data_IF_672354761760
#
_entry.id   IF_672354761760
#
_cell.length_a   1.000
_cell.length_b   1.000
_cell.length_c   1.000
_cell.angle_alpha   90.00
_cell.angle_beta   90.00
_cell.angle_gamma   90.00
#
_symmetry.space_group_name_H-M   'P 1'
#
loop_
_entity.id
_entity.type
_entity.pdbx_description
1 polymer ?
#
# COMPACT_ATOMS: atom_id res chain seq x y z
N UNK A 1 -7.11 2.18 -25.22
CA UNK A 1 -7.29 3.20 -25.90
C UNK A 1 -7.71 4.52 -25.09
N UNK A 2 -6.66 4.52 -24.34
CA UNK A 2 -6.22 6.13 -23.87
C UNK A 2 -4.12 6.58 -23.96
N UNK A 3 -4.05 5.66 -25.19
CA UNK A 3 -2.14 6.01 -25.30
C UNK A 3 -2.10 6.88 -26.52
N UNK A 4 -3.48 7.75 -26.89
CA UNK A 4 -3.46 8.17 -28.53
C UNK A 4 -3.73 10.25 -27.85
N UNK A 5 -3.37 10.33 -26.52
CA UNK A 5 -4.01 11.73 -26.62
C UNK A 5 -3.34 12.54 -25.76
N UNK A 6 -1.78 12.49 -25.31
CA UNK A 6 -0.63 13.21 -24.99
C UNK A 6 1.12 13.05 -25.02
N UNK A 7 0.80 13.37 -26.48
CA UNK A 7 2.03 14.03 -26.82
C UNK A 7 3.01 15.24 -27.49
N UNK A 8 2.88 16.31 -26.36
CA UNK A 8 3.39 17.44 -26.92
C UNK A 8 4.37 18.33 -25.75
N UNK A 9 5.19 18.73 -25.57
CA UNK A 9 6.22 19.57 -24.65
C UNK A 9 6.73 18.85 -23.55
N UNK A 10 8.05 18.73 -23.48
CA UNK A 10 9.32 18.89 -22.45
C UNK A 10 10.30 20.20 -23.04
N UNK A 11 10.75 20.77 -21.88
CA UNK A 11 12.29 20.95 -21.66
C UNK A 11 12.39 22.52 -21.03
N UNK A 12 13.02 23.30 -19.85
CA UNK A 12 14.62 22.47 -19.50
C UNK A 12 14.96 23.55 -18.23
N UNK A 13 16.04 23.29 -17.74
CA UNK A 13 16.50 24.61 -17.21
C UNK A 13 16.68 24.51 -15.44
N UNK A 14 17.83 23.70 -14.47
CA UNK A 14 18.76 23.56 -14.12
C UNK A 14 19.45 24.83 -13.63
N UNK A 15 19.47 24.81 -12.39
CA UNK A 15 21.08 25.17 -11.75
C UNK A 15 21.14 25.02 -10.47
N UNK A 16 21.96 24.08 -9.90
CA UNK A 16 22.93 24.24 -9.04
C UNK A 16 23.49 25.20 -7.53
N UNK A 17 23.69 23.70 -6.41
CA UNK A 17 24.40 24.00 -5.35
C UNK A 17 24.88 25.32 -4.40
N UNK A 18 24.73 25.20 -3.17
CA UNK A 18 25.99 25.19 -2.24
C UNK A 18 25.94 24.95 -0.82
N UNK A 19 27.01 24.16 -0.28
CA UNK A 19 26.93 23.92 1.52
C UNK A 19 26.80 25.08 2.28
N UNK A 20 26.83 24.82 3.64
CA UNK A 20 28.04 24.29 4.86
C UNK A 20 27.32 24.50 6.35
N UNK A 21 27.76 23.60 7.14
CA UNK A 21 27.77 23.39 8.52
C UNK A 21 26.88 24.54 9.07
N UNK A 22 26.51 24.48 10.52
CA UNK A 22 26.95 24.43 11.84
C UNK A 22 26.22 23.63 12.36
N UNK A 23 26.75 23.16 14.03
CA UNK A 23 26.58 22.56 14.69
C UNK A 23 26.10 23.32 15.61
N UNK A 24 25.49 22.65 16.79
CA UNK A 24 24.66 23.19 18.48
C UNK A 24 24.28 21.95 19.32
N UNK A 25 24.90 21.53 20.16
CA UNK A 25 24.64 20.88 21.03
C UNK A 25 23.29 21.02 21.53
N UNK A 26 22.32 19.92 21.91
CA UNK A 26 21.06 20.23 23.00
C UNK A 26 21.50 19.40 24.37
N UNK A 27 21.26 20.25 25.67
CA UNK A 27 21.07 19.41 26.80
C UNK A 27 20.66 18.33 26.98
N UNK A 28 20.41 17.30 27.19
CA UNK A 28 19.52 15.90 27.26
C UNK A 28 18.87 16.40 28.79
N UNK A 29 17.14 16.78 28.57
CA UNK A 29 16.40 16.70 29.95
C UNK A 29 15.46 15.63 29.81
N UNK A 30 16.23 14.92 30.66
CA UNK A 30 15.77 13.07 30.88
C UNK A 30 13.98 13.56 31.55
N UNK A 31 13.23 13.75 30.59
CA UNK A 31 12.03 13.69 31.31
C UNK A 31 11.85 12.08 30.96
N UNK A 32 10.89 11.34 32.08
CA UNK A 32 10.35 10.35 32.22
C UNK A 32 9.05 9.73 30.92
N UNK A 33 9.28 10.28 29.91
CA UNK A 33 8.43 9.78 28.58
C UNK A 33 8.06 8.44 28.76
N UNK A 34 7.68 7.89 29.04
CA UNK A 34 7.06 6.42 28.50
C UNK A 34 7.31 6.25 27.03
N UNK A 35 7.45 5.67 26.13
CA UNK A 35 8.17 6.06 24.75
C UNK A 35 6.65 5.61 24.23
N UNK A 36 6.03 6.19 23.55
CA UNK A 36 4.90 5.85 22.93
C UNK A 36 5.16 4.61 22.18
N UNK A 37 5.13 3.50 22.90
CA UNK A 37 4.84 2.64 21.85
C UNK A 37 3.84 2.28 20.84
N UNK A 38 3.93 1.81 20.15
CA UNK A 38 3.14 1.81 18.81
C UNK A 38 3.19 2.75 17.64
N UNK A 39 3.61 4.13 17.40
CA UNK A 39 3.79 4.41 16.12
C UNK A 39 4.57 4.32 15.19
N UNK A 40 4.01 3.54 14.08
CA UNK A 40 4.57 3.14 13.06
C UNK A 40 5.01 4.31 11.91
N UNK A 41 4.49 5.86 12.41
CA UNK A 41 4.18 6.73 11.49
C UNK A 41 5.22 8.05 11.82
N UNK A 42 5.52 8.08 13.01
CA UNK A 42 6.19 9.42 13.97
C UNK A 42 7.23 8.71 14.55
N UNK A 43 8.22 9.38 13.92
CA UNK A 43 9.80 8.96 14.72
C UNK A 43 9.63 10.01 15.78
N UNK A 44 9.27 11.37 16.02
CA UNK A 44 9.21 12.60 16.78
C UNK A 44 7.72 12.65 17.39
N UNK A 45 8.12 12.77 18.51
CA UNK A 45 6.45 13.04 19.32
C UNK A 45 5.62 11.80 18.92
N UNK A 46 6.16 10.33 19.60
CA UNK A 46 5.15 9.28 18.49
C UNK A 46 3.55 9.08 19.66
N UNK A 47 2.70 8.87 18.89
CA UNK A 47 0.69 8.52 19.37
C UNK A 47 0.70 7.11 19.95
N UNK A 48 0.35 6.91 20.79
CA UNK A 48 0.34 5.15 21.52
C UNK A 48 -0.83 5.18 20.81
N UNK A 49 -1.05 4.10 19.87
CA UNK A 49 -1.84 3.60 19.33
C UNK A 49 -2.32 2.07 19.32
N UNK A 50 -1.77 1.60 20.32
CA UNK A 50 -2.19 0.17 21.28
C UNK A 50 -0.94 -0.98 20.90
N UNK A 51 -0.45 -1.89 21.45
CA UNK A 51 0.48 -2.66 21.18
C UNK A 51 -0.09 -3.78 20.39
N UNK A 52 -1.73 -4.17 20.06
CA UNK A 52 -1.92 -5.25 19.22
C UNK A 52 -1.90 -4.50 18.01
N UNK A 53 -2.74 -3.20 17.87
CA UNK A 53 -2.15 -2.47 16.56
C UNK A 53 -1.14 -2.03 15.90
N UNK A 54 -0.14 -1.82 16.85
CA UNK A 54 1.49 -1.74 16.14
C UNK A 54 1.63 -3.32 15.56
N UNK A 55 1.47 -4.33 16.52
CA UNK A 55 2.09 -5.40 16.07
C UNK A 55 1.31 -6.06 14.88
N UNK A 56 -0.35 -5.69 14.75
CA UNK A 56 -0.75 -5.92 13.42
C UNK A 56 -0.01 -5.18 12.04
N UNK A 57 -0.09 -4.17 12.24
CA UNK A 57 0.69 -3.01 11.54
C UNK A 57 1.89 -3.73 10.91
N UNK A 58 2.72 -4.11 11.95
CA UNK A 58 4.26 -4.62 11.95
C UNK A 58 3.98 -6.16 10.80
N UNK A 59 3.35 -6.79 11.22
CA UNK A 59 2.66 -8.16 10.55
C UNK A 59 2.25 -7.87 9.37
N UNK A 60 1.10 -6.90 8.97
CA UNK A 60 0.99 -6.77 7.53
C UNK A 60 2.02 -6.47 6.95
N UNK A 61 2.50 -4.97 7.24
CA UNK A 61 3.38 -3.80 6.55
C UNK A 61 4.47 -4.73 6.20
N UNK A 62 5.28 -4.79 7.21
CA UNK A 62 6.59 -5.25 7.49
C UNK A 62 6.88 -6.28 7.19
N UNK A 63 6.27 -7.56 7.34
CA UNK A 63 6.43 -9.03 7.52
C UNK A 63 5.93 -9.52 6.21
N UNK A 64 4.69 -8.95 5.90
CA UNK A 64 3.38 -9.56 4.86
C UNK A 64 2.69 -10.71 5.36
N UNK A 65 2.59 -10.89 6.61
CA UNK A 65 2.07 -12.07 7.41
C UNK A 65 0.68 -11.25 7.69
N UNK A 66 -0.03 -11.49 6.62
CA UNK A 66 -1.38 -11.35 7.10
C UNK A 66 -2.38 -11.81 7.42
N UNK A 67 -1.84 -13.32 7.70
CA UNK A 67 -2.33 -14.34 8.93
C UNK A 67 -2.26 -13.75 10.36
N UNK A 68 -0.89 -13.54 10.61
CA UNK A 68 -0.66 -13.19 12.05
C UNK A 68 -1.13 -11.79 12.09
N UNK A 69 -1.06 -10.72 11.31
CA UNK A 69 -1.71 -9.08 11.56
C UNK A 69 -3.48 -9.34 11.69
N UNK A 70 -4.30 -10.45 11.06
CA UNK A 70 -5.46 -10.80 11.34
C UNK A 70 -5.79 -11.00 12.63
N UNK A 71 -4.89 -12.18 13.61
CA UNK A 71 -4.69 -12.28 14.92
C UNK A 71 -4.64 -11.52 15.68
N UNK A 72 -3.93 -10.61 15.81
CA UNK A 72 -3.62 -9.00 16.55
C UNK A 72 -4.97 -8.52 16.57
N UNK A 73 -5.54 -8.33 15.19
CA UNK A 73 -6.54 -7.17 14.62
C UNK A 73 -8.03 -7.49 15.69
N UNK A 74 -8.00 -8.89 15.69
CA UNK A 74 -9.02 -9.81 16.72
C UNK A 74 -8.89 -9.32 17.88
N UNK A 75 -7.65 -9.62 18.34
CA UNK A 75 -7.60 -8.57 19.61
C UNK A 75 -8.08 -7.34 20.19
N UNK A 76 -7.35 -6.59 19.18
CA UNK A 76 -6.84 -4.88 19.13
C UNK A 76 -8.73 -4.76 18.80
N UNK A 77 -9.48 -5.07 17.96
CA UNK A 77 -10.56 -4.86 17.76
C UNK A 77 -11.72 -4.96 19.25
N UNK A 78 -11.17 -5.91 20.38
CA UNK A 78 -11.60 -5.90 21.69
C UNK A 78 -10.55 -5.39 23.02
N UNK A 79 -9.67 -4.94 22.75
CA UNK A 79 -9.03 -4.37 23.40
C UNK A 79 -8.87 -2.62 23.21
N UNK A 80 -8.17 -2.27 21.78
CA UNK A 80 -7.72 -1.17 21.33
C UNK A 80 -9.10 -0.32 20.73
N UNK A 81 -10.53 -0.36 21.20
CA UNK A 81 -11.61 -0.06 20.34
C UNK A 81 -12.13 1.58 20.10
N UNK A 82 -11.33 2.31 20.72
CA UNK A 82 -10.86 3.81 20.19
C UNK A 82 -9.72 3.90 19.31
N UNK A 83 -9.28 2.97 18.47
CA UNK A 83 -8.06 3.30 17.90
C UNK A 83 -8.42 2.74 15.99
N UNK A 84 -8.86 3.93 15.38
CA UNK A 84 -9.36 3.99 14.40
C UNK A 84 -8.45 3.04 13.08
N UNK A 85 -7.28 2.63 13.30
CA UNK A 85 -6.29 1.90 12.42
C UNK A 85 -6.66 0.70 12.29
N UNK A 86 -7.19 -0.34 13.32
CA UNK A 86 -7.71 -0.87 13.89
C UNK A 86 -8.82 -1.59 13.18
N UNK A 87 -9.77 -0.67 12.92
CA UNK A 87 -10.82 -1.14 11.72
C UNK A 87 -10.11 -0.94 10.29
N UNK A 88 -9.58 0.08 9.92
CA UNK A 88 -9.15 0.20 8.95
C UNK A 88 -7.77 -0.77 8.35
N UNK A 89 -7.49 -1.51 8.85
CA UNK A 89 -6.60 -2.54 9.00
C UNK A 89 -7.63 -4.01 8.51
N UNK A 90 -8.68 -4.08 9.13
CA UNK A 90 -9.88 -4.84 9.40
C UNK A 90 -10.63 -4.59 8.08
N UNK A 91 -11.13 -3.53 7.74
CA UNK A 91 -11.46 -3.19 6.32
C UNK A 91 -10.73 -3.86 4.86
N UNK A 92 -9.39 -3.32 5.13
CA UNK A 92 -8.49 -3.67 3.67
C UNK A 92 -8.27 -5.20 3.61
N UNK A 93 -8.21 -6.11 4.84
CA UNK A 93 -8.66 -7.46 4.84
C UNK A 93 -9.43 -7.85 4.51
N UNK A 94 -10.85 -7.43 4.64
CA UNK A 94 -11.75 -7.92 3.52
C UNK A 94 -11.59 -7.45 2.70
N UNK A 95 -11.49 -6.28 2.34
CA UNK A 95 -11.63 -6.11 0.36
C UNK A 95 -10.62 -7.09 -0.32
N UNK A 96 -9.66 -6.94 0.61
CA UNK A 96 -8.82 -8.53 -0.38
C UNK A 96 -9.84 -9.87 -0.25
N UNK A 97 -10.42 -10.37 0.50
CA UNK A 97 -10.82 -11.27 0.75
C UNK A 97 -12.67 -11.15 -0.10
N UNK A 98 -13.09 -9.83 -0.57
CA UNK A 98 -13.79 -9.37 -1.20
C UNK A 98 -15.64 -9.49 -0.30
N UNK A 99 -14.72 -9.51 0.82
CA UNK A 99 -16.01 -10.05 1.72
C UNK A 99 -16.43 -8.36 1.95
N UNK A 100 -17.54 -7.75 0.64
CA UNK A 100 -17.72 -6.21 0.70
C UNK A 100 -18.74 -6.15 2.03
N UNK A 101 -19.69 -6.55 2.62
CA UNK A 101 -20.49 -6.40 4.01
C UNK A 101 -19.32 -6.14 4.99
N UNK A 102 -19.02 -6.74 4.73
CA UNK A 102 -17.59 -6.96 6.34
C UNK A 102 -16.64 -5.61 5.51
N UNK A 103 -16.45 -5.14 4.34
CA UNK A 103 -15.65 -4.30 4.19
C UNK A 103 -16.44 -2.69 4.43
N UNK A 104 -17.61 -2.93 4.34
CA UNK A 104 -18.58 -1.78 4.61
C UNK A 104 -19.15 -1.62 5.72
N UNK A 105 -19.22 -2.45 7.07
CA UNK A 105 -19.25 -2.14 7.89
C UNK A 105 -17.64 -1.76 8.41
N UNK A 106 -16.83 -2.47 8.50
CA UNK A 106 -15.26 -1.73 9.37
C UNK A 106 -15.15 -0.47 8.25
N UNK A 107 -15.68 0.04 7.44
CA UNK A 107 -15.19 1.22 6.66
C UNK A 107 -15.89 2.14 7.03
N UNK A 108 -17.26 2.19 8.01
CA UNK A 108 -17.98 2.85 8.95
C UNK A 108 -17.41 2.68 10.51
N UNK A 109 -17.33 1.46 10.63
CA UNK A 109 -16.34 1.60 12.10
C UNK A 109 -15.17 2.95 12.04
N UNK A 110 -14.24 2.61 10.78
CA UNK A 110 -13.38 3.16 10.93
C UNK A 110 -13.69 4.98 10.90
N UNK A 111 -14.71 5.65 10.52
CA UNK A 111 -15.28 6.84 10.25
C UNK A 111 -15.71 7.17 11.91
N UNK A 112 -16.92 6.68 12.25
CA UNK A 112 -17.11 6.47 13.62
C UNK A 112 -16.36 6.63 14.24
N UNK A 113 -14.94 6.24 14.63
CA UNK A 113 -14.44 5.64 15.87
C UNK A 113 -13.31 7.42 15.58
N UNK A 114 -12.75 7.40 14.07
CA UNK A 114 -12.50 8.74 13.67
C UNK A 114 -13.21 10.07 14.31
N UNK A 115 -14.17 9.97 14.02
CA UNK A 115 -14.84 11.29 13.84
C UNK A 115 -14.85 11.72 16.07
N UNK A 116 -15.01 10.78 16.54
CA UNK A 116 -14.79 10.58 18.52
C UNK A 116 -13.41 11.33 18.27
N UNK A 117 -12.50 11.02 17.33
CA UNK A 117 -10.82 11.55 17.66
C UNK A 117 -10.53 12.79 17.35
N UNK A 118 -11.56 13.34 16.68
CA UNK A 118 -11.45 14.59 16.51
C UNK A 118 -10.97 15.71 17.21
N UNK A 119 -11.80 15.57 18.13
CA UNK A 119 -11.80 16.52 19.25
C UNK A 119 -10.67 16.07 20.19
N UNK A 120 -10.32 15.08 20.16
CA UNK A 120 -8.79 14.49 20.93
C UNK A 120 -7.83 14.56 20.16
N UNK A 121 -7.23 14.40 18.97
CA UNK A 121 -6.72 14.44 18.26
C UNK A 121 -7.34 14.52 16.59
N UNK A 122 -7.39 15.94 16.03
CA UNK A 122 -8.10 16.43 15.02
C UNK A 122 -7.24 16.24 13.83
N UNK A 123 -5.49 15.74 13.70
CA UNK A 123 -4.97 15.58 12.80
C UNK A 123 -5.30 14.13 12.38
N UNK A 124 -5.31 13.17 13.27
CA UNK A 124 -5.24 11.79 13.19
C UNK A 124 -6.49 11.51 12.60
N UNK A 125 -7.29 12.13 13.89
CA UNK A 125 -9.56 11.93 13.41
C UNK A 125 -9.75 12.41 11.94
N UNK A 126 -9.17 13.47 11.25
CA UNK A 126 -9.51 13.42 9.92
C UNK A 126 -8.78 12.53 9.09
N UNK A 127 -7.24 12.09 8.99
CA UNK A 127 -6.68 11.27 8.50
C UNK A 127 -8.13 10.03 8.37
N UNK A 128 -8.39 9.46 9.30
CA UNK A 128 -9.06 8.31 9.67
C UNK A 128 -10.26 8.87 9.03
N UNK A 129 -11.00 9.32 9.28
CA UNK A 129 -12.72 10.02 8.60
C UNK A 129 -12.23 9.95 7.18
N UNK A 130 -11.46 10.13 6.89
CA UNK A 130 -10.85 10.20 5.06
C UNK A 130 -10.80 9.03 4.56
N UNK A 131 -10.31 7.96 5.64
CA UNK A 131 -9.73 7.07 5.06
C UNK A 131 -11.00 5.91 5.14
N UNK A 132 -11.93 6.26 6.03
CA UNK A 132 -13.33 5.45 5.86
C UNK A 132 -14.14 5.63 5.05
N UNK A 133 -14.17 7.37 4.51
CA UNK A 133 -15.16 7.38 3.66
C UNK A 133 -14.54 6.92 2.42
N UNK A 134 -13.31 6.85 2.22
CA UNK A 134 -12.89 6.41 1.03
C UNK A 134 -12.80 4.35 0.68
N UNK A 135 -13.05 4.08 1.63
CA UNK A 135 -12.93 2.56 1.98
C UNK A 135 -14.38 2.79 1.39
N UNK A 136 -15.43 3.04 2.11
CA UNK A 136 -16.77 3.29 1.74
C UNK A 136 -17.21 3.60 0.33
N UNK A 137 -15.97 4.41 -0.60
CA UNK A 137 -16.58 4.65 -1.89
C UNK A 137 -15.44 3.13 -2.73
N UNK A 138 -14.73 3.15 -2.43
CA UNK A 138 -14.25 1.46 -3.02
C UNK A 138 -15.64 0.60 -3.06
N UNK A 139 -15.98 -0.07 -1.63
CA UNK A 139 -17.40 -0.65 -1.51
C UNK A 139 -18.68 -0.48 -2.18
N UNK A 140 -18.90 0.99 -3.04
CA UNK A 140 -20.17 1.34 -3.18
C UNK A 140 -19.50 1.01 -5.21
N UNK A 141 -18.17 1.07 -5.48
CA UNK A 141 -17.84 0.89 -6.92
C UNK A 141 -17.75 -0.68 -7.21
N UNK A 142 -17.33 -1.86 -6.27
CA UNK A 142 -16.92 -3.12 -6.09
C UNK A 142 -18.38 -3.73 -6.35
N UNK A 143 -19.72 -2.78 -5.63
CA UNK A 143 -21.23 -3.58 -5.64
C UNK A 143 -21.73 -3.25 -6.21
N UNK A 144 -21.92 -1.80 -6.77
CA UNK A 144 -22.98 -1.29 -7.36
C UNK A 144 -22.42 -0.96 -9.19
N UNK A 145 -21.02 -1.75 -9.22
CA UNK A 145 -20.45 -1.65 -10.42
C UNK A 145 -20.24 0.50 -10.90
N UNK A 146 -19.25 0.67 -11.88
CA UNK A 146 -19.32 2.60 -11.94
C UNK A 146 -20.07 2.92 -12.47
N UNK A 147 -21.20 2.81 -13.28
CA UNK A 147 -22.35 3.08 -13.86
C UNK A 147 -23.03 3.81 -12.69
N UNK A 148 -23.67 3.04 -12.04
CA UNK A 148 -24.58 3.37 -11.21
C UNK A 148 -24.15 3.70 -9.57
N UNK A 149 -22.65 3.47 -9.08
CA UNK A 149 -21.93 3.51 -8.22
C UNK A 149 -20.69 4.65 -8.31
N UNK A 150 -20.21 5.23 -9.40
CA UNK A 150 -19.65 6.38 -9.86
C UNK A 150 -19.92 7.85 -9.06
N UNK A 151 -21.50 8.38 -8.65
CA UNK A 151 -22.05 8.98 -8.39
C UNK A 151 -21.76 9.27 -6.72
N UNK A 152 -22.47 8.33 -6.06
CA UNK A 152 -21.85 7.95 -4.89
C UNK A 152 -20.35 7.93 -4.48
N UNK A 153 -19.64 7.14 -4.71
CA UNK A 153 -18.28 7.03 -4.35
C UNK A 153 -18.05 7.95 -4.73
N UNK A 154 -18.19 9.50 -5.70
CA UNK A 154 -17.66 11.11 -5.77
C UNK A 154 -17.93 11.32 -4.84
N UNK A 155 -18.75 11.60 -4.10
CA UNK A 155 -19.73 11.91 -3.32
C UNK A 155 -18.72 11.99 -2.14
N UNK A 156 -18.80 10.06 -1.71
CA UNK A 156 -17.52 9.85 -0.54
C UNK A 156 -16.37 10.48 -0.65
N UNK A 157 -15.71 10.26 -1.94
CA UNK A 157 -14.31 10.78 -2.23
C UNK A 157 -13.92 12.66 -1.91
N UNK A 158 -15.22 13.38 -2.25
CA UNK A 158 -15.30 14.84 -1.74
C UNK A 158 -14.95 14.68 0.19
N UNK A 159 -15.70 13.85 0.56
CA UNK A 159 -15.87 13.98 1.72
C UNK A 159 -14.34 13.52 2.23
N UNK A 160 -13.88 12.59 1.71
CA UNK A 160 -12.58 12.05 1.91
C UNK A 160 -11.21 13.08 2.02
N UNK A 161 -11.12 13.44 0.74
CA UNK A 161 -10.62 15.11 0.22
C UNK A 161 -10.64 16.02 1.35
N UNK A 162 -12.22 16.60 1.31
CA UNK A 162 -12.01 17.80 3.01
C UNK A 162 -11.45 17.54 4.15
N UNK A 163 -11.81 16.10 4.36
CA UNK A 163 -10.82 15.30 5.71
C UNK A 163 -9.13 15.60 5.64
N UNK A 164 -8.97 15.07 4.43
CA UNK A 164 -7.74 15.42 4.42
C UNK A 164 -6.98 16.95 4.49
N UNK A 165 -7.43 17.60 3.57
CA UNK A 165 -7.25 18.96 3.53
C UNK A 165 -7.54 19.76 4.97
N UNK A 166 -8.70 19.46 6.16
CA UNK A 166 -8.35 19.83 7.23
C UNK A 166 -7.25 18.88 8.13
N UNK A 167 -6.64 18.16 8.02
CA UNK A 167 -5.74 17.29 8.32
C UNK A 167 -4.32 18.16 8.01
N UNK A 168 -4.38 18.30 6.70
CA UNK A 168 -3.20 19.44 6.18
C UNK A 168 -3.48 20.69 6.57
N UNK A 169 -4.11 21.41 6.77
CA UNK A 169 -4.22 22.68 7.31
C UNK A 169 -3.09 22.68 8.83
N UNK A 170 -3.79 21.75 9.71
CA UNK A 170 -3.16 21.54 10.91
C UNK A 170 -1.71 21.29 10.93
N UNK A 171 -1.65 20.09 10.49
CA UNK A 171 -0.55 19.73 10.41
C UNK A 171 0.19 19.07 9.00
N UNK A 172 0.45 19.73 8.10
CA UNK A 172 0.95 19.44 6.64
C UNK A 172 2.08 18.83 6.58
N UNK A 173 2.70 18.03 8.09
CA UNK A 173 3.93 17.61 7.39
C UNK A 173 3.92 16.46 8.53
N UNK A 174 2.47 16.07 8.91
CA UNK A 174 2.74 14.80 9.56
C UNK A 174 2.32 13.87 8.92
N UNK A 175 3.61 12.69 9.27
CA UNK A 175 3.64 11.50 8.10
C UNK A 175 3.00 10.70 7.82
N UNK A 176 1.51 10.36 8.82
CA UNK A 176 0.54 9.91 8.37
C UNK A 176 -0.10 10.22 7.50
N UNK A 177 -0.18 11.21 7.33
CA UNK A 177 -1.22 12.25 7.06
C UNK A 177 -0.26 11.95 5.07
N UNK A 178 0.45 12.44 5.28
CA UNK A 178 1.56 12.65 4.09
C UNK A 178 1.63 10.87 3.35
N UNK A 179 1.43 9.89 4.26
CA UNK A 179 1.59 8.39 3.36
C UNK A 179 0.17 8.33 2.70
N UNK A 180 -1.11 8.07 3.85
CA UNK A 180 -2.45 7.85 3.23
C UNK A 180 -2.82 8.88 2.13
N UNK A 181 -2.52 10.08 2.47
CA UNK A 181 -3.07 10.99 1.18
C UNK A 181 -2.34 10.90 -0.14
N UNK A 182 -0.90 10.45 0.10
CA UNK A 182 -0.08 10.25 -0.85
C UNK A 182 -0.22 8.96 -1.39
N UNK A 183 -0.88 7.94 -1.09
CA UNK A 183 -1.25 6.93 -1.88
C UNK A 183 -3.01 7.22 -2.43
N UNK A 184 -3.22 7.77 -1.86
CA UNK A 184 -4.73 8.13 -2.27
C UNK A 184 -4.44 9.05 -3.60
N UNK A 185 -3.61 9.93 -3.32
CA UNK A 185 -3.64 11.16 -4.40
C UNK A 185 -3.20 10.17 -5.60
N UNK A 186 -2.05 9.59 -5.31
CA UNK A 186 -1.57 8.76 -6.43
C UNK A 186 -2.60 7.60 -7.33
N UNK A 187 -3.52 6.76 -6.47
CA UNK A 187 -4.86 5.92 -6.75
C UNK A 187 -5.65 6.71 -7.72
N UNK A 188 -6.00 7.95 -7.19
CA UNK A 188 -6.68 9.34 -8.12
C UNK A 188 -5.52 9.37 -9.60
N UNK A 189 -4.41 10.22 -9.31
CA UNK A 189 -3.72 10.55 -10.39
C UNK A 189 -3.62 9.26 -11.41
N UNK A 190 -3.76 8.05 -11.43
CA UNK A 190 -3.57 7.17 -12.27
C UNK A 190 -4.84 6.66 -13.09
N UNK A 191 -6.38 7.55 -12.68
CA UNK A 191 -6.95 7.06 -12.66
C UNK A 191 -8.84 8.54 -13.28
N UNK A 192 -7.93 9.52 -12.99
CA UNK A 192 -8.76 10.63 -12.75
C UNK A 192 -7.87 12.32 -13.18
N UNK A 193 -7.90 12.43 -14.42
CA UNK A 193 -7.11 13.76 -14.79
C UNK A 193 -7.09 15.35 -14.07
N UNK A 194 -7.24 14.79 -12.42
CA UNK A 194 -7.12 15.74 -11.52
C UNK A 194 -5.84 15.94 -10.67
N UNK A 195 -5.20 14.78 -10.39
CA UNK A 195 -4.30 14.36 -9.77
C UNK A 195 -2.54 14.21 -10.69
N UNK A 196 -2.20 14.95 -9.93
CA UNK A 196 -0.39 15.34 -10.19
C UNK A 196 0.17 14.04 -10.02
N UNK A 197 0.67 12.83 -10.49
CA UNK A 197 1.35 11.52 -9.80
C UNK A 197 2.66 12.54 -9.69
N UNK A 198 3.23 12.98 -10.16
CA UNK A 198 4.48 13.78 -9.88
C UNK A 198 4.54 14.14 -8.26
N UNK A 199 3.18 15.07 -7.64
CA UNK A 199 2.81 15.86 -6.80
C UNK A 199 3.32 14.48 -5.47
N UNK A 200 2.01 13.89 -6.00
CA UNK A 200 1.94 12.50 -4.96
C UNK A 200 3.14 11.75 -4.54
N UNK A 201 4.34 11.17 -5.56
CA UNK A 201 5.66 10.95 -5.47
C UNK A 201 6.08 11.51 -4.50
N UNK A 202 6.12 13.01 -5.07
CA UNK A 202 7.11 13.95 -4.44
C UNK A 202 6.89 13.47 -3.06
N UNK A 203 5.04 13.98 -2.46
CA UNK A 203 5.12 13.63 -0.83
C UNK A 203 5.40 12.40 -0.24
N UNK A 204 5.15 11.30 -1.20
CA UNK A 204 5.97 10.06 -0.49
C UNK A 204 7.41 10.11 -0.16
N UNK A 205 7.91 10.74 -0.61
CA UNK A 205 9.57 10.67 -0.73
C UNK A 205 10.12 11.19 -0.12
N UNK A 206 9.27 12.74 0.63
CA UNK A 206 9.48 14.08 1.23
C UNK A 206 9.10 14.23 2.73
N UNK A 207 7.85 13.19 2.37
CA UNK A 207 7.29 13.19 3.85
C UNK A 207 6.89 12.30 4.56
N UNK A 208 6.13 11.09 3.79
CA UNK A 208 5.96 10.08 4.25
C UNK A 208 6.94 9.32 4.86
N UNK A 209 6.03 8.26 6.50
CA UNK A 209 6.69 8.07 7.17
C UNK A 209 5.80 6.72 7.34
N UNK A 210 6.28 4.69 7.50
CA UNK A 210 7.24 4.75 7.81
C UNK A 210 8.03 4.66 5.77
N UNK A 211 9.44 4.66 6.42
CA UNK A 211 9.96 4.71 4.76
C UNK A 211 9.69 3.47 3.66
N UNK A 212 9.87 2.21 4.23
CA UNK A 212 9.52 1.30 3.09
C UNK A 212 8.13 0.90 2.48
N UNK A 213 7.17 1.43 3.41
CA UNK A 213 5.53 2.12 2.93
C UNK A 213 5.93 2.71 1.98
N UNK A 214 6.40 4.48 2.06
CA UNK A 214 6.17 5.61 1.35
C UNK A 214 7.49 5.07 0.03
N UNK A 215 8.47 4.16 0.00
CA UNK A 215 9.54 3.61 -1.18
C UNK A 215 8.28 2.72 -1.95
N UNK A 216 7.46 1.92 -1.16
CA UNK A 216 6.42 0.76 -1.83
C UNK A 216 5.72 1.52 -2.95
N UNK A 217 5.10 2.07 -2.09
CA UNK A 217 3.79 3.36 -2.65
C UNK A 217 4.60 4.23 -4.66
N UNK A 218 5.82 4.67 -4.15
CA UNK A 218 6.55 5.11 -5.19
C UNK A 218 7.04 4.65 -6.59
N UNK A 219 7.48 3.11 -5.49
CA UNK A 219 7.64 2.11 -6.81
C UNK A 219 6.40 1.22 -7.85
N UNK A 220 5.24 1.58 -6.87
CA UNK A 220 3.78 1.15 -7.55
C UNK A 220 4.09 2.31 -8.74
N UNK A 221 3.84 3.45 -7.88
CA UNK A 221 3.79 4.64 -9.61
C UNK A 221 4.25 5.23 -10.46
N UNK A 222 5.85 4.34 -10.07
CA UNK A 222 6.65 4.68 -11.37
C UNK A 222 6.46 3.64 -11.92
N UNK A 223 6.34 2.25 -11.40
CA UNK A 223 5.76 0.71 -12.35
C UNK A 223 4.39 0.97 -13.32
N UNK A 224 3.79 2.06 -13.34
CA UNK A 224 2.07 2.33 -13.48
C UNK A 224 2.42 3.66 -14.92
N UNK A 225 3.49 4.52 -14.21
CA UNK A 225 4.17 5.07 -15.01
C UNK A 225 4.66 5.05 -15.89
N UNK A 226 4.83 3.54 -16.43
CA UNK A 226 5.83 2.66 -17.29
C UNK A 226 7.62 3.30 -17.20
N UNK A 227 7.76 3.78 -15.91
CA UNK A 227 9.15 4.14 -15.30
C UNK A 227 9.90 3.34 -14.96
N UNK A 228 10.05 2.20 -15.69
CA UNK A 228 10.54 1.04 -14.74
C UNK A 228 11.76 1.01 -13.99
N UNK A 229 13.18 1.40 -14.46
CA UNK A 229 14.46 1.96 -13.63
C UNK A 229 14.40 2.57 -12.95
N UNK A 230 13.20 3.58 -12.36
CA UNK A 230 13.46 4.04 -11.23
C UNK A 230 12.24 3.28 -10.47
N UNK A 231 11.52 2.23 -10.86
CA UNK A 231 10.41 1.76 -10.69
C UNK A 231 11.25 0.33 -9.28
N UNK A 232 12.24 -0.19 -10.57
CA UNK A 232 13.03 -0.62 -9.63
C UNK A 232 14.31 -0.60 -8.70
N UNK A 233 14.42 0.96 -8.67
CA UNK A 233 15.27 1.63 -7.98
C UNK A 233 14.69 1.62 -6.46
N UNK A 234 13.35 2.05 -6.51
CA UNK A 234 12.68 1.99 -5.50
C UNK A 234 12.18 0.90 -4.76
N UNK A 235 12.16 -0.13 -5.44
CA UNK A 235 11.49 -1.46 -4.45
C UNK A 235 13.32 -1.79 -4.03
N UNK A 236 14.20 -1.66 -4.84
CA UNK A 236 15.30 -1.95 -4.03
C UNK A 236 15.89 -1.64 -2.73
N UNK A 237 15.29 -0.13 -3.10
CA UNK A 237 14.69 0.76 -1.20
C UNK A 237 14.46 -0.28 -0.63
N UNK A 238 13.11 -0.11 -0.92
CA UNK A 238 11.91 -1.36 0.54
C UNK A 238 12.71 -2.64 0.52
N UNK A 239 13.65 -3.53 -0.26
CA UNK A 239 14.16 -4.82 0.08
C UNK A 239 15.55 -4.05 1.36
N UNK A 240 15.83 -3.52 1.45
CA UNK A 240 16.79 -3.01 2.27
C UNK A 240 16.58 -2.87 3.84
N UNK A 241 15.42 -2.55 3.67
CA UNK A 241 14.32 -2.08 4.67
C UNK A 241 13.57 -3.68 5.31
N UNK A 242 12.73 -4.12 4.53
CA UNK A 242 12.10 -5.38 4.74
C UNK A 242 12.37 -6.11 3.70
N UNK A 243 13.32 -7.04 3.57
CA UNK A 243 14.40 -8.01 2.97
C UNK A 243 13.24 -9.17 2.33
N UNK A 244 12.61 -9.60 3.48
CA UNK A 244 11.52 -10.80 3.18
C UNK A 244 9.88 -10.30 2.99
N UNK A 245 9.67 -9.11 2.37
CA UNK A 245 8.24 -9.02 2.10
C UNK A 245 7.79 -9.43 1.08
N UNK A 246 6.91 -9.92 1.19
CA UNK A 246 6.42 -11.35 -0.29
C UNK A 246 6.21 -10.20 -1.40
N UNK A 247 5.36 -9.20 -0.78
CA UNK A 247 4.67 -8.32 -1.69
C UNK A 247 5.17 -7.33 -1.94
N UNK A 248 6.48 -7.18 -2.11
CA UNK A 248 8.00 -6.48 -1.86
C UNK A 248 8.27 -7.33 -3.30
N UNK A 249 8.94 -8.44 -2.95
CA UNK A 249 9.25 -9.36 -3.95
C UNK A 249 8.01 -9.76 -5.23
N UNK A 250 6.90 -9.71 -4.88
CA UNK A 250 6.20 -9.53 -5.93
C UNK A 250 6.33 -8.22 -6.99
N UNK A 251 6.21 -7.35 -6.28
CA UNK A 251 6.34 -5.90 -7.04
C UNK A 251 7.57 -5.89 -7.53
N UNK A 252 8.91 -6.42 -6.88
CA UNK A 252 9.94 -6.75 -8.05
C UNK A 252 9.72 -7.56 -9.19
N UNK A 253 9.30 -8.93 -9.49
CA UNK A 253 9.23 -9.91 -10.03
C UNK A 253 8.05 -9.13 -10.97
N UNK A 254 7.17 -8.18 -11.29
CA UNK A 254 6.40 -7.16 -11.57
C UNK A 254 7.13 -6.28 -12.76
N UNK A 255 7.91 -5.90 -12.49
CA UNK A 255 8.87 -4.34 -12.91
C UNK A 255 9.66 -5.55 -13.69
N UNK A 256 10.20 -6.00 -13.25
CA UNK A 256 11.39 -7.04 -13.96
C UNK A 256 10.65 -8.24 -15.28
N UNK A 257 9.39 -8.24 -15.05
CA UNK A 257 8.81 -9.47 -16.03
C UNK A 257 7.99 -7.61 -17.38
N UNK A 258 7.65 -6.98 -16.76
CA UNK A 258 7.89 -5.77 -17.58
C UNK A 258 9.13 -4.68 -18.41
N UNK A 259 10.18 -4.93 -17.94
CA UNK A 259 11.07 -4.91 -18.40
C UNK A 259 11.91 -5.76 -18.97
N UNK A 260 11.32 -6.71 -18.70
CA UNK A 260 12.30 -7.74 -20.11
C UNK A 260 10.75 -7.96 -21.32
N UNK A 261 9.52 -7.56 -20.88
CA UNK A 261 9.00 -7.23 -22.23
C UNK A 261 9.53 -6.17 -23.01
N UNK A 262 9.72 -5.21 -22.71
CA UNK A 262 10.52 -3.91 -23.38
C UNK A 262 11.51 -4.43 -23.79
N UNK A 263 12.44 -5.43 -23.66
CA UNK A 263 13.72 -5.85 -23.88
C UNK A 263 14.06 -7.11 -24.93
N UNK A 264 12.49 -7.22 -25.62
CA UNK A 264 12.36 -8.69 -26.74
C UNK A 264 12.54 -10.03 -25.43
N UNK A 265 12.09 -9.89 -24.41
CA UNK A 265 11.59 -10.87 -23.65
C UNK A 265 13.23 -11.61 -22.98
N UNK A 266 13.81 -10.44 -22.75
CA UNK A 266 15.41 -10.51 -22.07
C UNK A 266 14.82 -11.70 -21.17
N UNK A 267 15.88 -12.96 -21.21
CA UNK A 267 15.98 -13.91 -20.49
C UNK A 267 16.47 -13.97 -18.94
N UNK A 268 17.48 -13.20 -18.90
CA UNK A 268 18.04 -12.63 -17.90
C UNK A 268 17.00 -11.89 -16.89
N UNK A 269 16.82 -11.01 -17.61
CA UNK A 269 15.68 -10.56 -16.65
C UNK A 269 14.45 -11.42 -16.20
N UNK A 270 13.87 -12.46 -16.68
CA UNK A 270 12.88 -13.47 -16.51
C UNK A 270 13.38 -14.33 -15.70
N UNK A 271 14.23 -14.50 -15.78
CA UNK A 271 14.74 -15.89 -14.96
C UNK A 271 15.10 -14.50 -13.27
N UNK A 272 15.36 -13.50 -13.33
CA UNK A 272 15.60 -13.07 -12.22
C UNK A 272 13.89 -12.78 -11.54
N UNK A 273 13.20 -12.33 -12.50
CA UNK A 273 11.99 -12.26 -12.09
C UNK A 273 11.29 -13.48 -11.20
N UNK A 274 11.59 -14.37 -11.59
CA UNK A 274 11.22 -15.74 -11.68
C UNK A 274 11.92 -15.99 -9.93
N UNK A 275 12.82 -15.92 -9.72
CA UNK A 275 12.96 -15.94 -8.28
C UNK A 275 12.55 -15.05 -7.42
N UNK A 276 12.60 -14.09 -7.61
CA UNK A 276 11.16 -13.38 -6.41
C UNK A 276 10.03 -13.14 -6.63
N UNK A 277 10.01 -14.30 -7.81
CA UNK A 277 7.95 -14.88 -7.22
C UNK A 277 8.34 -16.08 -6.81
N UNK A 278 9.36 -16.67 -6.47
CA UNK A 278 9.57 -17.68 -5.80
C UNK A 278 10.00 -17.48 -4.54
N UNK A 279 10.52 -16.28 -4.19
CA UNK A 279 10.35 -15.71 -2.77
C UNK A 279 9.54 -15.13 -1.94
N UNK A 280 8.64 -14.95 -3.25
CA UNK A 280 6.69 -14.50 -2.75
C UNK A 280 6.22 -15.54 -2.40
N UNK A 281 6.34 -16.50 -3.02
CA UNK A 281 5.88 -17.65 -3.03
C UNK A 281 5.75 -18.69 -2.25
N UNK A 282 6.60 -18.46 -1.49
CA UNK A 282 7.57 -18.90 0.04
C UNK A 282 6.70 -18.61 1.21
N UNK A 283 6.35 -17.88 0.75
CA UNK A 283 4.89 -17.59 2.38
C UNK A 283 3.23 -16.91 1.81
N UNK A 284 3.32 -18.37 0.98
CA UNK A 284 2.23 -18.02 0.51
C UNK A 284 1.06 -18.43 1.61
N UNK A 285 1.61 -19.57 2.54
CA UNK A 285 0.29 -19.18 3.26
C UNK A 285 0.21 -18.84 4.42
N UNK A 286 1.21 -17.42 4.39
CA UNK A 286 0.67 -16.20 5.15
C UNK A 286 -0.06 -15.15 4.33
N UNK A 287 -0.07 -15.11 2.86
CA UNK A 287 -0.80 -14.01 2.16
C UNK A 287 -2.20 -14.58 1.68
N UNK A 288 -3.15 -13.53 1.47
CA UNK A 288 -4.42 -13.72 1.30
C UNK A 288 -4.70 -14.58 -0.34
N UNK A 289 -5.11 -16.05 0.29
CA UNK A 289 -5.37 -16.86 -0.92
C UNK A 289 -5.59 -16.47 -2.52
N UNK A 290 -6.46 -14.79 -2.53
CA UNK A 290 -6.65 -14.76 -4.19
C UNK A 290 -5.32 -13.90 -4.63
N UNK A 291 -4.75 -12.72 -3.42
CA UNK A 291 -3.33 -12.81 -3.70
C UNK A 291 -2.47 -13.74 -4.15
N UNK A 292 -2.21 -14.85 -3.79
CA UNK A 292 -1.40 -16.37 -4.08
C UNK A 292 -1.67 -16.69 -5.02
N UNK A 293 -3.33 -16.93 -5.57
CA UNK A 293 -3.59 -17.25 -6.49
C UNK A 293 -2.49 -16.34 -8.16
N UNK A 294 -3.03 -14.89 -7.98
CA UNK A 294 -2.46 -13.92 -9.06
C UNK A 294 -1.03 -13.99 -8.93
N UNK A 295 -0.24 -13.89 -7.74
CA UNK A 295 1.23 -14.39 -8.04
C UNK A 295 1.54 -15.36 -8.52
N UNK A 296 1.12 -16.63 -8.25
CA UNK A 296 1.35 -17.60 -8.78
C UNK A 296 0.57 -18.10 -10.53
N UNK A 297 -0.13 -17.05 -10.67
CA UNK A 297 -0.51 -17.10 -12.17
C UNK A 297 0.68 -16.18 -13.24
N UNK A 298 1.03 -14.86 -12.24
CA UNK A 298 1.93 -14.12 -12.95
C UNK A 298 3.35 -15.23 -13.40
N UNK A 299 3.87 -16.03 -12.00
CA UNK A 299 5.09 -16.78 -12.34
C UNK A 299 4.69 -17.68 -13.27
N UNK A 300 3.69 -18.51 -13.02
CA UNK A 300 3.40 -19.27 -14.71
C UNK A 300 3.17 -18.61 -15.78
N UNK A 301 3.19 -17.61 -16.28
CA UNK A 301 3.05 -17.10 -17.63
C UNK A 301 4.85 -16.91 -17.48
N UNK A 302 5.38 -16.07 -16.46
CA UNK A 302 6.47 -16.04 -16.90
C UNK A 302 7.77 -17.09 -17.35
N UNK A 303 7.43 -18.46 -16.41
CA UNK A 303 7.92 -19.71 -16.48
C UNK A 303 7.72 -20.26 -18.52
N UNK A 304 7.13 -19.78 -18.80
CA UNK A 304 6.14 -20.26 -19.82
C UNK A 304 6.89 -19.08 -21.00
N UNK A 305 7.23 -18.30 -20.42
CA UNK A 305 7.82 -17.40 -21.55
C UNK A 305 9.81 -17.55 -21.45
N UNK A 306 10.38 -17.90 -20.46
CA UNK A 306 11.34 -18.50 -20.37
C UNK A 306 11.91 -19.76 -20.97
N UNK A 307 10.53 -20.87 -21.43
CA UNK A 307 11.17 -22.23 -21.50
C UNK A 307 10.06 -22.57 -22.75
N UNK A 308 9.37 -21.49 -23.08
CA UNK A 308 8.47 -21.68 -24.32
C UNK A 308 7.28 -22.66 -24.12
N UNK A 309 6.64 -22.65 -22.77
CA UNK A 309 6.29 -24.17 -22.45
C UNK A 309 4.70 -23.83 -22.33
N UNK A 310 3.34 -24.71 -22.17
CA UNK A 310 2.52 -24.76 -22.23
C UNK A 310 1.65 -24.73 -21.04
N UNK A 311 1.89 -24.52 -19.85
CA UNK A 311 1.26 -24.51 -18.66
C UNK A 311 0.05 -23.83 -18.65
N UNK A 312 -0.80 -25.03 -18.25
CA UNK A 312 -2.59 -24.61 -18.66
C UNK A 312 -2.39 -23.16 -17.02
N UNK A 313 -2.01 -22.20 -17.01
CA UNK A 313 -1.59 -21.24 -15.91
C UNK A 313 -3.37 -21.33 -15.57
N UNK A 314 -4.31 -20.76 -16.11
CA UNK A 314 -5.61 -20.31 -15.69
C UNK A 314 -6.41 -21.73 -15.12
N UNK A 315 -6.23 -22.88 -15.43
CA UNK A 315 -6.81 -24.04 -14.60
C UNK A 315 -5.74 -24.10 -12.89
N UNK A 316 -4.36 -23.62 -13.43
CA UNK A 316 -3.80 -24.01 -12.09
C UNK A 316 -3.95 -22.76 -11.13
N UNK A 317 -4.15 -21.26 -11.58
CA UNK A 317 -4.57 -20.47 -10.75
C UNK A 317 -6.04 -20.71 -10.34
N UNK A 318 -6.99 -20.74 -10.74
CA UNK A 318 -8.14 -21.35 -10.42
C UNK A 318 -8.60 -22.41 -9.07
N UNK A 319 -7.68 -22.99 -9.30
CA UNK A 319 -7.12 -24.48 -8.49
C UNK A 319 -6.68 -23.47 -7.02
N UNK A 320 -6.15 -22.59 -6.84
CA UNK A 320 -5.63 -22.08 -5.67
C UNK A 320 -6.49 -20.80 -5.20
N UNK A 321 -7.28 -19.98 -6.37
CA UNK A 321 -8.23 -19.60 -5.91
C UNK A 321 -9.72 -19.93 -5.46
N UNK A 322 -9.97 -20.82 -6.11
CA UNK A 322 -11.00 -21.89 -5.21
C UNK A 322 -11.15 -22.41 -4.41
N UNK A 323 -10.28 -22.55 -3.75
CA UNK A 323 -9.56 -23.56 -2.89
C UNK A 323 -10.28 -22.80 -1.50
N UNK A 324 -10.56 -23.93 -0.38
CA UNK A 324 -11.06 -23.49 1.18
C UNK A 324 -9.96 -22.21 1.98
N UNK A 325 -10.91 -21.76 2.83
CA UNK A 325 -10.46 -20.54 3.45
C UNK A 325 -9.68 -19.58 3.04
N UNK A 326 -9.51 -18.33 3.62
CA UNK A 326 -8.92 -17.21 3.54
C UNK A 326 -7.24 -17.30 3.12
N UNK A 327 -6.41 -18.31 3.66
CA UNK A 327 -5.20 -17.94 3.55
C UNK A 327 -4.82 -18.99 2.41
N UNK A 328 -3.76 -18.58 1.44
CA UNK A 328 -2.79 -19.49 0.49
C UNK A 328 -2.49 -21.01 1.05
N UNK A 329 -2.06 -21.63 0.37
CA UNK A 329 -1.95 -23.54 0.61
C UNK A 329 -0.52 -23.44 0.53
N UNK A 330 -0.54 -23.94 2.05
CA UNK A 330 0.38 -24.48 2.25
C UNK A 330 1.67 -25.09 1.34
N UNK A 331 1.23 -25.92 0.26
CA UNK A 331 1.66 -26.42 -1.25
C UNK A 331 1.13 -25.75 -2.28
N UNK A 332 1.51 -25.46 -3.33
CA UNK A 332 1.22 -24.72 -4.42
C UNK A 332 2.06 -26.23 -5.45
N UNK A 333 0.69 -26.13 -6.53
CA UNK A 333 0.82 -26.52 -7.51
C UNK A 333 2.27 -26.31 -8.34
N UNK A 334 3.19 -27.86 -9.16
CA UNK A 334 4.49 -27.36 -9.34
C UNK A 334 4.29 -26.77 -10.90
N UNK A 335 5.45 -26.11 -10.79
CA UNK A 335 5.57 -24.86 -11.82
C UNK A 335 6.72 -25.69 -13.25
#
# INVERSE_FOLDING_TARGET
>A
MLKILFNWCQKKSVLNQISVLSSATFISLNLLVNPAIGDPFRQRNPIEIGEKTEAAFKAMFEEGDYKQAKDYLKIAESEEISEPLVYAMIASLHYLDENWESLKLYAQKTTEVAENLITINPVRGNIYAATGQFLEGAYIISTEGTLKGAPKALEKLRKALSHFETAERINSSDPELNLLKGYMDLMLAVNLPFSDPEKAIKTLQDKAYPHHLAYRGVAVAYRDLDKLEKALEYVDKVLLEVPDNPEVHYLKAQILVAQARDKDNDLSMRKKARENFDMALEKSDKMPRRLVAQVFFEQCKNINNIDDGKRPCDPMRDAIRDGSGTWGPTELPLL
#
